data_IF_004989953809
#
_entry.id   IF_004989953809
#
_cell.length_a   1.000
_cell.length_b   1.000
_cell.length_c   1.000
_cell.angle_alpha   90.00
_cell.angle_beta   90.00
_cell.angle_gamma   90.00
#
_symmetry.space_group_name_H-M   'P 1'
#
loop_
_entity.id
_entity.type
_entity.pdbx_description
1 polymer ?
#
# COMPACT_ATOMS: atom_id res chain seq x y z
N UNK A 1 -27.15 -3.89 4.27
CA UNK A 1 -26.02 -4.68 3.27
C UNK A 1 -25.34 -3.47 2.34
N UNK A 2 -24.84 -2.10 2.97
CA UNK A 2 -24.23 -1.14 2.43
C UNK A 2 -23.14 -1.62 1.25
N UNK A 3 -23.60 -1.75 0.19
CA UNK A 3 -23.04 -2.36 -0.84
C UNK A 3 -22.18 -0.61 -1.38
N UNK A 4 -21.21 0.02 -0.61
CA UNK A 4 -20.70 1.38 -1.31
C UNK A 4 -20.03 0.80 -2.61
N UNK A 5 -20.05 1.69 -3.44
CA UNK A 5 -19.41 1.45 -4.75
C UNK A 5 -18.46 2.45 -4.81
N UNK A 6 -18.42 3.12 -3.89
CA UNK A 6 -16.96 3.95 -3.04
C UNK A 6 -16.21 3.35 -2.39
N UNK A 7 -14.59 2.97 -2.72
CA UNK A 7 -13.73 2.39 -1.55
C UNK A 7 -14.07 3.91 -0.50
N UNK A 8 -13.42 3.17 0.84
CA UNK A 8 -13.29 4.45 1.60
C UNK A 8 -11.55 4.66 2.15
N UNK A 9 -10.58 3.70 1.59
CA UNK A 9 -9.53 3.82 0.44
C UNK A 9 -9.19 3.32 -0.40
N UNK A 10 -8.55 4.32 -1.60
CA UNK A 10 -8.43 4.04 -2.55
C UNK A 10 -7.03 4.80 -3.21
N UNK A 11 -5.81 3.78 -3.28
CA UNK A 11 -4.44 4.53 -3.13
C UNK A 11 -4.38 3.81 -4.77
N UNK A 12 -3.54 4.25 -6.09
CA UNK A 12 -3.45 4.19 -6.87
C UNK A 12 -2.04 4.53 -7.13
N UNK A 13 -0.92 3.55 -8.01
CA UNK A 13 -0.05 3.75 -8.12
C UNK A 13 0.94 4.35 -7.06
N UNK A 14 0.75 3.86 -5.81
CA UNK A 14 1.60 4.27 -4.76
C UNK A 14 3.00 3.81 -4.94
N UNK A 15 4.12 5.07 -4.82
CA UNK A 15 5.66 4.45 -4.71
C UNK A 15 5.80 5.51 -3.84
N UNK A 16 7.17 4.59 -3.37
CA UNK A 16 8.17 5.40 -1.77
C UNK A 16 9.48 4.68 -2.21
N UNK A 17 10.16 5.92 -2.03
CA UNK A 17 11.84 5.58 -2.26
C UNK A 17 12.18 6.05 -1.00
N UNK A 18 13.42 5.85 0.05
CA UNK A 18 13.83 6.21 0.85
C UNK A 18 15.55 6.92 0.53
N UNK A 19 15.92 7.53 0.28
CA UNK A 19 17.34 7.91 0.72
C UNK A 19 18.36 7.48 1.37
N UNK A 20 19.43 6.74 1.12
CA UNK A 20 20.39 6.24 1.47
C UNK A 20 21.69 6.35 0.77
N UNK A 21 22.18 7.86 1.77
CA UNK A 21 22.88 8.14 1.40
C UNK A 21 23.27 8.97 -0.52
N UNK A 22 24.02 8.26 -1.34
CA UNK A 22 24.40 8.49 -2.87
C UNK A 22 23.17 7.09 -3.32
N UNK A 23 22.61 6.36 -2.67
CA UNK A 23 21.52 5.70 -3.51
C UNK A 23 20.50 5.69 -2.72
N UNK A 24 19.30 5.30 -4.04
CA UNK A 24 18.26 5.20 -3.15
C UNK A 24 17.36 4.39 -3.61
N UNK A 25 16.45 3.45 -2.24
CA UNK A 25 16.05 2.47 -2.07
C UNK A 25 14.79 2.72 -2.64
N UNK A 26 13.98 1.83 -3.78
CA UNK A 26 12.38 1.86 -4.02
C UNK A 26 12.18 0.62 -3.04
N UNK A 27 11.14 0.75 -2.01
CA UNK A 27 10.43 0.55 -1.57
C UNK A 27 8.85 -0.10 -1.73
N UNK A 28 8.00 1.13 -1.98
CA UNK A 28 7.02 0.61 -3.19
C UNK A 28 7.41 1.55 -4.60
N UNK A 29 6.74 0.01 -5.50
CA UNK A 29 6.82 0.27 -6.87
C UNK A 29 5.44 0.35 -7.67
N UNK A 30 4.81 1.14 -7.37
CA UNK A 30 3.42 1.41 -8.26
C UNK A 30 2.28 0.32 -7.42
N UNK A 31 2.19 0.98 -6.20
CA UNK A 31 1.17 -0.17 -5.43
C UNK A 31 -0.37 0.58 -5.80
N UNK A 32 -1.40 -0.78 -6.10
CA UNK A 32 -2.78 -0.40 -5.98
C UNK A 32 -3.69 -0.83 -4.82
N UNK A 33 -4.10 -0.58 -4.07
CA UNK A 33 -4.98 -1.03 -2.91
C UNK A 33 -6.07 -0.21 -2.86
N UNK A 34 -7.45 -0.98 -2.93
CA UNK A 34 -8.91 -0.09 -2.49
C UNK A 34 -9.22 -0.76 -1.79
N UNK A 35 -10.11 -0.53 -0.90
CA UNK A 35 -10.83 -1.19 0.72
C UNK A 35 -12.29 -0.47 0.79
N UNK A 36 -13.11 -1.20 0.86
CA UNK A 36 -14.45 -0.69 1.08
C UNK A 36 -15.22 -0.62 2.76
N UNK A 37 -16.07 0.10 2.83
CA UNK A 37 -16.58 -0.45 4.45
C UNK A 37 -16.73 -1.82 4.78
N UNK A 38 -16.26 -1.82 5.81
CA UNK A 38 -16.13 -3.23 6.60
C UNK A 38 -15.57 -4.40 5.78
N UNK A 39 -14.63 -4.36 4.66
CA UNK A 39 -13.86 -5.19 4.12
C UNK A 39 -12.02 -4.97 5.47
N UNK A 40 -12.07 -6.25 5.75
CA UNK A 40 -10.78 -6.18 6.19
C UNK A 40 -9.79 -7.10 5.42
N UNK A 41 -8.54 -6.81 5.18
CA UNK A 41 -7.35 -7.07 4.61
C UNK A 41 -6.63 -7.51 5.61
N UNK A 42 -5.75 -8.60 4.91
CA UNK A 42 -4.23 -8.47 5.58
C UNK A 42 -3.62 -8.70 5.07
N UNK A 43 -2.03 -7.94 5.00
CA UNK A 43 -1.19 -7.62 4.52
C UNK A 43 0.08 -8.94 4.58
N UNK A 44 0.61 -9.18 3.59
CA UNK A 44 1.23 -10.52 4.06
C UNK A 44 2.72 -10.51 3.14
N UNK A 45 3.52 -10.93 3.00
CA UNK A 45 4.70 -10.36 2.76
C UNK A 45 6.10 -10.97 3.62
N UNK A 46 7.22 -11.10 3.19
CA UNK A 46 8.72 -11.85 3.82
C UNK A 46 9.10 -10.13 4.37
N UNK A 47 10.41 -10.27 5.35
CA UNK A 47 10.46 -8.95 6.08
C UNK A 47 11.31 -7.89 4.97
N UNK A 48 11.20 -6.92 4.96
CA UNK A 48 11.65 -5.86 3.66
C UNK A 48 10.81 -5.83 2.65
N UNK A 49 9.64 -6.78 2.53
CA UNK A 49 8.75 -6.04 1.46
C UNK A 49 8.12 -4.84 1.44
N UNK A 50 8.46 -3.64 1.91
CA UNK A 50 7.74 -2.75 2.35
C UNK A 50 6.10 -2.76 2.73
N UNK A 51 5.87 -3.65 3.44
CA UNK A 51 4.54 -3.63 4.46
C UNK A 51 4.31 -2.51 5.23
N UNK A 52 5.08 -2.32 6.00
CA UNK A 52 5.32 -1.71 6.95
C UNK A 52 5.52 -0.12 6.59
N UNK A 53 6.00 0.32 5.36
CA UNK A 53 6.04 1.13 4.40
C UNK A 53 4.10 1.54 3.77
N UNK A 54 4.08 0.63 3.50
CA UNK A 54 2.06 0.84 2.99
C UNK A 54 1.45 0.79 4.44
N UNK A 55 1.63 0.80 5.47
CA UNK A 55 0.83 0.98 6.65
C UNK A 55 1.37 2.22 7.28
#
# INVERSE_FOLDING_TARGET
MNNSTTPVLDARGLEKSFCMGASQLRVLRGVDLALHSGEVCALRGTSGSGKSTLL
#
